data_IF_274886565943
#
_entry.id   IF_274886565943
#
_cell.length_a   1.000
_cell.length_b   1.000
_cell.length_c   1.000
_cell.angle_alpha   90.00
_cell.angle_beta   90.00
_cell.angle_gamma   90.00
#
_symmetry.space_group_name_H-M   'P 1'
#
loop_
_entity.id
_entity.type
_entity.pdbx_description
1 polymer ?
#
# COMPACT_ATOMS: atom_id res chain seq x y z
N UNK A 1 2.71 -12.85 19.99
CA UNK A 1 2.54 -11.77 18.90
C UNK A 1 1.64 -11.61 18.01
N UNK A 2 1.75 -9.83 18.13
CA UNK A 2 0.26 -9.43 17.29
C UNK A 2 0.22 -9.54 15.52
N UNK A 3 -0.71 -10.59 15.20
CA UNK A 3 -1.05 -10.77 13.71
C UNK A 3 -1.27 -9.01 12.87
N UNK A 4 -0.89 -8.74 12.19
CA UNK A 4 -1.29 -7.30 11.72
C UNK A 4 -2.86 -8.03 10.75
N UNK A 5 -3.73 -6.99 10.96
CA UNK A 5 -5.21 -7.41 10.33
C UNK A 5 -4.76 -7.06 9.00
N UNK A 6 -4.35 -6.68 8.59
CA UNK A 6 -3.69 -5.81 7.02
C UNK A 6 -2.25 -5.52 6.64
N UNK A 7 -1.91 -6.44 6.01
CA UNK A 7 -0.23 -6.37 5.39
C UNK A 7 -0.30 -6.08 4.40
N UNK A 8 0.48 -5.26 3.71
CA UNK A 8 1.16 -5.12 2.40
C UNK A 8 2.80 -5.50 2.42
N UNK A 9 3.09 -5.94 1.45
CA UNK A 9 4.61 -6.49 1.63
C UNK A 9 5.12 -6.25 0.04
N UNK A 10 6.17 -5.39 -0.18
CA UNK A 10 6.57 -5.15 -1.59
C UNK A 10 5.97 -5.28 -2.39
N UNK A 11 4.54 -4.61 -2.51
CA UNK A 11 3.86 -4.45 -3.07
C UNK A 11 4.20 -3.10 -4.06
N UNK A 12 3.83 -4.01 -5.61
CA UNK A 12 4.61 -3.17 -6.78
C UNK A 12 3.11 -3.19 -7.66
N UNK A 13 2.34 -2.20 -8.39
CA UNK A 13 1.05 -1.89 -9.47
C UNK A 13 1.81 -1.18 -10.52
N UNK A 14 1.33 -1.99 -11.46
CA UNK A 14 1.23 -1.18 -13.19
C UNK A 14 0.10 -1.52 -13.32
N UNK A 15 -0.60 -0.13 -14.20
CA UNK A 15 -1.47 -0.25 -15.28
C UNK A 15 -1.26 -1.24 -16.53
N UNK A 16 -2.16 -1.20 -17.27
CA UNK A 16 -2.07 -2.36 -18.36
C UNK A 16 -1.84 -1.56 -19.61
N UNK A 17 -1.75 -0.05 -19.43
CA UNK A 17 -1.43 0.99 -20.39
C UNK A 17 -0.24 1.78 -19.01
N UNK A 18 1.30 1.58 -20.45
CA UNK A 18 2.41 2.47 -19.96
C UNK A 18 3.17 1.60 -19.38
N UNK A 19 4.44 2.39 -19.24
CA UNK A 19 5.52 1.28 -18.33
C UNK A 19 6.23 1.67 -17.14
N UNK A 20 5.23 2.29 -17.00
CA UNK A 20 5.88 3.21 -15.28
C UNK A 20 4.94 2.93 -14.33
N UNK A 21 5.57 2.57 -12.67
CA UNK A 21 4.69 1.80 -11.82
C UNK A 21 4.16 2.90 -11.50
N UNK A 22 2.71 2.92 -11.04
CA UNK A 22 2.01 3.27 -10.31
C UNK A 22 2.45 3.15 -9.24
N UNK A 23 2.76 2.11 -8.24
CA UNK A 23 3.23 1.84 -6.98
C UNK A 23 4.69 0.85 -7.22
N UNK A 24 6.07 1.61 -6.65
CA UNK A 24 7.01 0.56 -7.18
C UNK A 24 6.86 -0.09 -5.54
N UNK A 25 7.41 0.68 -4.31
CA UNK A 25 7.72 -0.39 -3.19
C UNK A 25 6.70 0.29 -1.99
N UNK A 26 5.86 -0.59 -1.93
CA UNK A 26 4.32 0.17 -0.92
C UNK A 26 4.81 -1.36 0.36
N UNK A 27 5.18 -0.65 1.34
CA UNK A 27 5.34 -1.66 2.21
C UNK A 27 3.90 -0.80 3.65
N UNK A 28 2.99 -1.78 4.00
CA UNK A 28 2.29 -1.35 5.02
C UNK A 28 1.39 -2.43 6.32
N UNK A 29 1.54 -1.96 7.57
CA UNK A 29 0.84 -2.99 8.61
C UNK A 29 0.18 -1.98 9.21
N UNK A 30 -1.25 -2.79 9.23
CA UNK A 30 -2.68 -2.05 10.14
C UNK A 30 -2.69 -2.92 11.69
N UNK A 31 -2.93 -2.71 12.09
CA UNK A 31 -3.47 -3.73 13.55
C UNK A 31 -4.93 -3.21 13.40
N UNK A 32 -5.52 -4.38 14.00
CA UNK A 32 -7.17 -4.51 14.25
C UNK A 32 -7.58 -3.36 15.36
N UNK A 33 -8.16 -2.33 14.22
CA UNK A 33 -8.98 -1.46 15.29
C UNK A 33 -7.81 0.07 15.34
N UNK A 34 -6.90 0.31 14.54
CA UNK A 34 -6.19 1.60 14.06
C UNK A 34 -6.90 1.96 12.67
N UNK A 35 -6.70 2.98 12.72
CA UNK A 35 -7.19 4.04 11.99
C UNK A 35 -6.09 4.57 11.14
N UNK A 36 -6.02 5.19 9.77
CA UNK A 36 -5.03 5.13 9.21
C UNK A 36 -5.91 6.27 7.84
N UNK A 37 -4.96 7.56 8.06
CA UNK A 37 -5.59 7.87 6.59
C UNK A 37 -4.27 8.19 5.64
N UNK A 38 -4.60 7.65 4.36
CA UNK A 38 -3.86 7.75 3.31
C UNK A 38 -3.93 9.09 2.31
N UNK A 39 -3.10 9.78 2.47
CA UNK A 39 -2.66 11.21 1.69
C UNK A 39 -1.62 11.26 0.52
N UNK A 40 -1.87 11.87 -0.27
CA UNK A 40 -0.95 12.15 -2.07
C UNK A 40 -1.71 13.52 -2.79
N UNK A 41 -0.71 13.69 -3.68
CA UNK A 41 -1.43 14.89 -4.77
C UNK A 41 -2.28 13.57 -5.41
N UNK A 42 -3.07 14.68 -6.29
CA UNK A 42 -3.99 14.03 -7.34
C UNK A 42 -3.18 13.34 -7.99
N UNK A 43 -3.54 11.89 -7.86
CA UNK A 43 -2.84 11.08 -9.32
C UNK A 43 -3.20 11.29 -10.64
#
# INVERSE_FOLDING_TARGET
MSNSFVELNDVKLRYSEGDELALDTTNMKIDKGEFIAVVGPSG
#
